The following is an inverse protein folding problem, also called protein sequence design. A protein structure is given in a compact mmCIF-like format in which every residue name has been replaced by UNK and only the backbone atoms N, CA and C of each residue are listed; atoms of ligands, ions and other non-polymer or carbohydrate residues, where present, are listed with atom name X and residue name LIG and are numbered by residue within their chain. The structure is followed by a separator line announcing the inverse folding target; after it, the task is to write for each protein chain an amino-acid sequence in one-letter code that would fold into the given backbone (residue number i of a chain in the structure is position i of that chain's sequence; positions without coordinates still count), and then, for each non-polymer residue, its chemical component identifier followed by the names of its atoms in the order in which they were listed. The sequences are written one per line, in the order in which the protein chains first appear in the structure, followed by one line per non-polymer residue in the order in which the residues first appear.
data_IF_293877612297
#
_entry.id   IF_293877612297
#
_cell.length_a   1.000
_cell.length_b   1.000
_cell.length_c   1.000
_cell.angle_alpha   90.00
_cell.angle_beta   90.00
_cell.angle_gamma   90.00
#
_symmetry.space_group_name_H-M   'P 1'
#
loop_
_entity.id
_entity.type
_entity.pdbx_description
1 polymer ?
#
# COMPACT_ATOMS: atom_id res chain seq x y z
N UNK A 1 5.56 -4.01 14.57
CA UNK A 1 3.77 -4.13 14.21
C UNK A 1 3.03 -3.92 13.50
N UNK A 2 3.69 -3.27 12.31
CA UNK A 2 3.25 -2.77 10.91
C UNK A 2 3.55 -4.26 9.74
N UNK A 3 4.46 -4.85 10.10
CA UNK A 3 4.61 -6.17 8.89
C UNK A 3 3.71 -6.51 9.64
N UNK A 4 3.69 -7.02 10.93
CA UNK A 4 2.18 -7.92 10.87
C UNK A 4 1.24 -7.76 10.27
N UNK A 5 0.58 -6.52 11.09
CA UNK A 5 -0.53 -5.79 10.15
C UNK A 5 -0.77 -6.32 8.66
N UNK A 6 0.16 -5.68 8.14
CA UNK A 6 0.12 -6.09 6.27
C UNK A 6 -0.73 -7.43 6.41
N UNK A 7 0.75 -8.38 6.74
CA UNK A 7 0.60 -9.52 6.42
C UNK A 7 -0.95 -9.98 6.60
N UNK A 8 -1.46 -9.71 7.80
CA UNK A 8 -2.90 -9.85 8.10
C UNK A 8 -3.52 -9.41 7.23
N UNK A 9 -3.80 -7.88 6.50
CA UNK A 9 -4.54 -7.14 5.77
C UNK A 9 -4.39 -8.32 4.51
N UNK A 10 -3.11 -8.95 4.09
CA UNK A 10 -3.14 -10.13 2.75
C UNK A 10 -4.50 -11.17 3.11
N UNK A 11 -4.76 -11.45 4.36
CA UNK A 11 -6.19 -12.29 4.42
C UNK A 11 -7.43 -11.77 3.67
N UNK A 12 -7.57 -10.32 3.46
CA UNK A 12 -8.79 -9.47 2.74
C UNK A 12 -8.39 -10.28 1.49
N UNK A 13 -7.36 -10.05 0.64
CA UNK A 13 -7.38 -10.87 -0.41
C UNK A 13 -7.74 -12.55 -0.48
N UNK A 14 -6.90 -12.95 0.39
CA UNK A 14 -6.50 -14.82 0.39
C UNK A 14 -8.23 -15.26 0.42
N UNK A 15 -8.74 -14.37 0.90
CA UNK A 15 -9.75 -15.33 1.72
C UNK A 15 -11.50 -15.12 0.47
N UNK A 16 -11.89 -14.22 0.06
CA UNK A 16 -12.82 -13.96 -1.02
C UNK A 16 -12.46 -14.96 -2.63
N UNK A 17 -11.20 -14.81 -2.78
CA UNK A 17 -10.49 -15.88 -3.93
C UNK A 17 -10.75 -17.15 -3.58
N UNK A 18 -10.08 -17.55 -2.39
CA UNK A 18 -10.51 -18.72 -1.97
C UNK A 18 -11.99 -19.52 -2.07
N UNK A 19 -12.55 -18.50 -1.44
CA UNK A 19 -14.04 -18.84 -1.54
C UNK A 19 -14.98 -19.12 -3.18
N UNK A 20 -13.87 -18.51 -3.79
CA UNK A 20 -14.79 -18.09 -5.34
C UNK A 20 -13.79 -19.36 -6.55
N UNK A 21 -12.92 -19.35 -5.89
CA UNK A 21 -11.65 -20.37 -6.66
C UNK A 21 -11.45 -21.05 -6.27
N UNK A 22 -12.38 -21.77 -4.75
CA UNK A 22 -11.78 -22.88 -4.30
C UNK A 22 -10.49 -23.54 -3.98
N UNK A 23 -9.50 -22.98 -4.45
CA UNK A 23 -8.29 -23.11 -4.14
C UNK A 23 -7.51 -21.72 -4.29
N UNK A 24 -6.41 -21.76 -3.98
CA UNK A 24 -4.91 -20.59 -3.65
C UNK A 24 -3.67 -20.70 -4.27
N UNK A 25 -4.26 -21.53 -5.52
CA UNK A 25 -2.17 -21.88 -6.63
C UNK A 25 -2.52 -21.30 -7.77
N UNK A 26 -2.70 -19.90 -7.38
CA UNK A 26 -2.53 -18.71 -8.40
C UNK A 26 -1.25 -17.58 -8.21
N UNK A 27 -1.04 -16.96 -9.70
CA UNK A 27 0.21 -16.36 -9.64
C UNK A 27 -0.36 -15.00 -9.45
N UNK A 28 -1.90 -14.32 -10.26
CA UNK A 28 -2.27 -13.49 -10.06
C UNK A 28 -2.51 -13.48 -8.59
N UNK A 29 -2.98 -14.02 -7.88
CA UNK A 29 -3.35 -13.88 -6.47
C UNK A 29 -2.25 -13.62 -5.51
N UNK A 30 -0.86 -13.97 -6.17
CA UNK A 30 0.78 -13.92 -5.37
C UNK A 30 0.71 -12.83 -5.23
N UNK A 31 0.25 -12.03 -6.65
CA UNK A 31 0.42 -10.88 -6.91
C UNK A 31 -0.15 -9.40 -6.50
N UNK A 32 -1.72 -10.03 -6.39
CA UNK A 32 -2.43 -9.47 -5.39
C UNK A 32 -2.47 -9.08 -3.75
N UNK A 33 -1.46 -10.06 -3.71
CA UNK A 33 -1.70 -10.45 -1.85
C UNK A 33 -0.33 -9.35 -1.90
N UNK A 34 0.52 -9.50 -2.66
CA UNK A 34 2.03 -8.98 -2.54
C UNK A 34 1.69 -7.37 -2.83
N UNK A 35 0.45 -6.86 -3.58
CA UNK A 35 0.43 -5.47 -3.82
C UNK A 35 0.15 -5.17 -2.53
N UNK A 36 -1.07 -5.85 -1.86
CA UNK A 36 -1.90 -5.52 -0.44
C UNK A 36 -0.83 -5.46 0.32
N UNK A 37 0.32 -6.13 0.51
CA UNK A 37 1.23 -6.30 2.05
C UNK A 37 1.91 -4.83 1.62
N UNK A 38 2.73 -4.60 0.68
CA UNK A 38 3.56 -3.60 0.60
C UNK A 38 2.54 -2.33 0.89
N UNK A 39 1.21 -2.05 -0.17
CA UNK A 39 0.56 -0.78 -0.02
C UNK A 39 0.08 -1.00 1.37
N UNK A 40 -0.22 -1.88 2.66
CA UNK A 40 -0.59 -1.65 3.79
C UNK A 40 0.28 -1.00 4.71
N UNK A 41 1.90 -2.35 4.60
CA UNK A 41 3.05 -1.64 4.97
C UNK A 41 3.59 -0.18 4.77
N UNK A 42 3.59 0.35 3.74
CA UNK A 42 3.72 1.77 3.37
C UNK A 42 2.84 2.30 3.97
N UNK A 43 1.56 2.65 3.61
CA UNK A 43 0.80 3.88 4.36
C UNK A 43 0.73 3.45 6.10
N UNK A 44 0.42 1.99 6.70
CA UNK A 44 0.41 2.11 8.22
C UNK A 44 2.20 2.50 8.67
N UNK A 45 2.97 2.92 8.05
CA UNK A 45 4.33 3.04 8.56
C UNK A 45 4.38 4.35 8.69
N UNK A 46 3.38 5.29 7.22
CA UNK A 46 3.33 6.51 7.14
C UNK A 46 2.41 6.92 8.74
N UNK A 47 1.57 6.28 8.83
CA UNK A 47 0.61 6.41 10.21
C UNK A 47 1.52 6.41 11.40
N UNK A 48 2.08 5.40 11.49
CA UNK A 48 3.20 5.29 12.97
C UNK A 48 3.96 6.49 12.86
N UNK A 49 4.40 7.18 12.52
CA UNK A 49 4.81 8.39 12.56
C UNK A 49 4.12 9.42 13.50
N UNK A 50 3.49 9.23 13.28
CA UNK A 50 2.13 9.57 14.62
C UNK A 50 2.28 9.42 15.84
N UNK A 51 2.32 8.56 16.26
CA UNK A 51 2.77 7.62 17.58
C UNK A 51 4.43 7.67 17.62
N UNK A 52 5.14 8.15 16.98
CA UNK A 52 6.52 7.56 16.94
C UNK A 52 7.00 7.80 18.45
N UNK A 53 7.08 9.33 18.60
CA UNK A 53 7.79 9.70 20.27
C UNK A 53 6.87 8.82 21.23
N UNK A 54 5.46 8.44 21.47
CA UNK A 54 5.02 7.56 22.13
C UNK A 54 5.65 6.45 22.39
N UNK A 55 5.61 5.43 21.14
CA UNK A 55 6.81 4.21 20.98
C UNK A 55 7.73 4.34 21.11
N UNK A 56 8.67 5.47 20.87
CA UNK A 56 10.19 5.69 21.53
C UNK A 56 9.93 5.71 23.03
N UNK A 57 9.51 6.11 23.83
CA UNK A 57 8.97 6.51 25.00
C UNK A 57 8.74 4.96 26.00
N UNK A 58 7.60 4.13 25.19
CA UNK A 58 7.00 2.99 26.02
C UNK A 58 7.88 1.95 25.76
N UNK A 59 8.86 1.42 24.67
CA UNK A 59 9.52 0.88 23.98
C UNK A 59 9.06 0.01 22.89
N UNK A 60 8.07 0.03 22.39
CA UNK A 60 7.42 -0.02 20.69
C UNK A 60 8.65 0.18 19.59
N UNK A 61 8.63 -1.04 19.08
CA UNK A 61 9.47 -0.87 18.12
C UNK A 61 8.79 -1.16 16.72
N UNK A 62 7.99 0.01 16.19
CA UNK A 62 7.06 0.69 14.90
C UNK A 62 8.00 0.82 14.32
N UNK A 63 7.63 0.45 12.97
CA UNK A 63 8.18 0.74 11.70
C UNK A 63 8.75 1.91 11.08
N UNK A 64 8.38 2.95 12.09
CA UNK A 64 8.22 4.44 12.38
C UNK A 64 9.90 4.98 12.86
N UNK A 65 9.95 3.85 14.10
CA UNK A 65 10.80 4.39 14.67
C UNK A 65 12.40 3.21 14.09
N UNK A 66 12.02 2.04 13.99
CA UNK A 66 12.88 1.15 13.19
C UNK A 66 13.65 2.24 12.12
N UNK A 67 12.77 2.77 11.09
CA UNK A 67 13.20 2.64 9.83
C UNK A 67 13.40 4.26 9.58
N UNK A 68 13.53 5.03 11.09
CA UNK A 68 14.18 6.54 11.47
C UNK A 68 13.90 7.22 10.28
N UNK A 69 15.37 7.37 9.32
CA UNK A 69 15.27 8.53 8.56
C UNK A 69 15.26 7.92 6.78
N UNK A 70 15.36 6.31 7.12
CA UNK A 70 14.63 5.59 5.83
C UNK A 70 13.41 5.32 5.30
N UNK A 71 12.27 6.19 6.74
CA UNK A 71 11.19 6.05 6.62
C UNK A 71 10.69 6.42 5.41
N UNK A 72 10.63 7.73 4.82
CA UNK A 72 10.53 7.88 3.17
C UNK A 72 10.53 7.00 1.89
N UNK A 73 11.81 6.93 2.28
CA UNK A 73 12.19 5.62 1.06
C UNK A 73 11.61 4.18 1.26
N UNK A 74 11.63 4.08 2.46
CA UNK A 74 10.84 2.72 2.69
C UNK A 74 9.60 2.63 2.12
N UNK A 75 8.59 3.64 2.19
CA UNK A 75 7.08 3.91 1.65
C UNK A 75 7.81 4.03 0.58
N UNK A 76 8.73 4.91 -0.22
CA UNK A 76 8.51 4.89 -2.07
C UNK A 76 8.16 3.53 -2.39
N UNK A 77 9.67 2.52 -2.13
CA UNK A 77 9.51 1.31 -2.49
C UNK A 77 8.71 0.72 -2.49
N UNK A 78 7.92 0.47 -1.19
CA UNK A 78 6.69 -0.03 -0.95
C UNK A 78 5.54 -0.21 -2.06
N UNK A 79 4.96 1.63 -2.34
CA UNK A 79 4.53 2.08 -3.23
C UNK A 79 4.74 1.35 -4.39
N UNK A 80 5.75 1.75 -5.42
CA UNK A 80 6.39 1.00 -6.44
C UNK A 80 6.16 -0.47 -6.34
N UNK A 81 6.11 -1.23 -5.39
CA UNK A 81 6.41 -2.38 -5.32
C UNK A 81 4.92 -3.39 -5.77
N UNK A 82 4.26 -2.05 -4.71
CA UNK A 82 2.71 -2.17 -4.97
C UNK A 82 2.00 -1.89 -6.39
N UNK A 83 2.65 -0.99 -7.41
CA UNK A 83 2.40 -0.60 -8.84
C UNK A 83 2.49 -1.62 -9.39
N UNK A 84 4.03 -2.14 -9.40
CA UNK A 84 4.49 -3.22 -10.20
C UNK A 84 3.41 -4.73 -10.50
N UNK A 85 3.32 -4.86 -8.38
CA UNK A 85 2.92 -5.90 -8.85
C UNK A 85 1.19 -5.89 -9.16
N UNK A 86 0.37 -4.93 -9.14
CA UNK A 86 -0.89 -4.52 -10.07
C UNK A 86 -0.77 -4.63 -11.26
N UNK A 87 0.22 -3.60 -12.09
CA UNK A 87 0.36 -3.84 -13.15
C UNK A 87 0.47 -5.66 -13.70
N UNK A 88 1.67 -6.43 -13.52
CA UNK A 88 1.43 -8.02 -13.21
C UNK A 88 0.10 -8.42 -12.89
N UNK A 89 -0.59 -8.21 -12.58
CA UNK A 89 -2.18 -8.51 -12.16
C UNK A 89 -2.77 -8.15 -13.57
N UNK A 90 -2.71 -7.03 -13.96
CA UNK A 90 -3.30 -6.50 -15.04
C UNK A 90 -2.80 -6.90 -16.02
N UNK A 91 -1.50 -7.56 -16.71
CA UNK A 91 -1.05 -8.24 -17.72
C UNK A 91 -1.89 -9.61 -18.08
N UNK A 92 -1.28 -10.62 -16.90
CA UNK A 92 -1.86 -11.48 -16.86
C UNK A 92 -3.27 -11.97 -16.91
N UNK A 93 -4.20 -10.94 -16.52
CA UNK A 93 -5.47 -11.21 -16.66
C UNK A 93 -5.97 -10.41 -18.02
N UNK A 94 -4.95 -9.99 -18.72
CA UNK A 94 -4.81 -9.19 -20.53
C UNK A 94 -6.04 -8.23 -20.32
N UNK A 95 -6.11 -7.26 -19.25
CA UNK A 95 -7.14 -6.33 -19.06
C UNK A 95 -6.77 -5.11 -20.03
N UNK A 96 -7.99 -4.64 -20.43
CA UNK A 96 -8.10 -3.48 -21.47
C UNK A 96 -7.20 -2.58 -21.37
N UNK A 97 -7.08 -1.94 -22.59
CA UNK A 97 -5.91 -0.80 -22.38
C UNK A 97 -6.95 0.41 -21.82
N UNK A 98 -7.90 0.63 -21.24
CA UNK A 98 -8.63 1.96 -20.21
C UNK A 98 -7.90 1.24 -18.68
N UNK A 99 -7.14 0.38 -18.24
CA UNK A 99 -6.53 0.50 -17.51
C UNK A 99 -5.24 0.82 -16.80
N UNK A 100 -4.48 1.35 -18.02
CA UNK A 100 -3.14 1.51 -18.04
C UNK A 100 -3.14 3.13 -18.03
N UNK A 101 -3.86 4.02 -18.32
CA UNK A 101 -3.96 5.77 -17.74
C UNK A 101 -4.05 5.54 -16.71
N UNK A 102 -5.57 4.96 -15.93
CA UNK A 102 -5.75 5.19 -14.18
C UNK A 102 -4.97 4.63 -13.50
N UNK A 103 -3.82 3.39 -13.95
CA UNK A 103 -2.93 2.62 -12.89
C UNK A 103 -2.13 3.56 -13.17
N UNK A 104 -1.67 4.55 -14.38
CA UNK A 104 -0.37 5.15 -14.80
C UNK A 104 -0.01 6.46 -12.97
N UNK A 105 -1.73 6.73 -13.58
CA UNK A 105 -2.27 8.38 -12.85
C UNK A 105 -2.07 7.90 -11.16
N UNK A 106 -2.46 7.19 -10.98
CA UNK A 106 -2.69 6.51 -9.45
C UNK A 106 -1.01 6.24 -8.88
N UNK A 107 -0.69 5.66 -9.89
CA UNK A 107 1.07 5.19 -9.16
C UNK A 107 1.81 6.87 -9.32
N UNK A 108 1.77 7.44 -10.08
CA UNK A 108 1.90 8.57 -9.97
C UNK A 108 1.52 9.90 -8.58
N UNK A 109 0.46 9.59 -8.48
CA UNK A 109 0.10 10.28 -7.12
C UNK A 109 -0.16 9.58 -5.98
N UNK A 110 0.30 8.07 -5.92
CA UNK A 110 0.87 7.48 -4.76
C UNK A 110 2.76 8.06 -4.70
N UNK A 111 3.44 8.22 -5.58
CA UNK A 111 4.48 8.26 -5.69
C UNK A 111 4.70 9.89 -5.17
N UNK A 112 4.18 10.72 -5.79
CA UNK A 112 4.04 12.04 -5.57
C UNK A 112 3.47 12.39 -4.04
N UNK A 113 2.61 11.98 -3.59
CA UNK A 113 2.49 11.82 -1.85
C UNK A 113 3.52 11.62 -0.42
N UNK A 114 4.45 10.74 -1.57
CA UNK A 114 5.51 10.05 -0.62
C UNK A 114 6.76 11.09 -0.28
N UNK A 115 6.47 12.29 -1.25
CA UNK A 115 7.81 13.41 -1.04
C UNK A 115 7.37 14.64 -0.19
N UNK A 116 6.00 14.13 0.28
CA UNK A 116 5.43 14.99 2.03
C UNK A 116 5.39 14.50 2.96
N UNK A 117 6.74 13.38 3.21
CA UNK A 117 6.82 12.59 3.83
C UNK A 117 7.98 13.32 4.47
N UNK A 118 8.07 13.46 5.90
CA UNK A 118 9.14 14.28 6.80
C UNK A 118 9.34 13.20 7.94
N UNK A 119 10.37 12.05 8.03
CA UNK A 119 10.43 11.47 8.94
C UNK A 119 11.03 12.10 10.67
N UNK A 120 11.55 13.19 10.12
CA UNK A 120 12.72 13.69 11.00
C UNK A 120 11.52 15.16 11.65
N UNK A 121 10.50 15.87 10.78
CA UNK A 121 9.88 16.66 11.54
C UNK A 121 8.82 16.64 11.72
N UNK A 122 8.05 17.39 12.79
CA UNK A 122 6.83 17.04 13.29
C UNK A 122 5.83 17.19 12.54
N UNK A 123 5.64 15.95 11.65
CA UNK A 123 4.24 15.80 10.91
C UNK A 123 3.19 16.40 11.83
N UNK A 124 2.29 17.38 11.20
CA UNK A 124 1.05 17.17 12.06
C UNK A 124 -0.27 15.81 12.05
N UNK A 125 -0.69 15.68 12.90
CA UNK A 125 -2.10 14.32 12.95
C UNK A 125 -2.58 14.49 11.51
N UNK A 126 -2.79 15.67 11.39
CA UNK A 126 -3.90 15.99 10.07
C UNK A 126 -3.25 15.61 9.11
N UNK A 127 -2.07 16.25 8.41
CA UNK A 127 -1.26 15.47 7.60
C UNK A 127 -0.92 14.02 7.08
N UNK A 128 -1.07 13.12 8.28
CA UNK A 128 -0.93 11.74 8.10
C UNK A 128 -2.46 11.70 7.76
N UNK A 129 -3.31 11.91 8.74
CA UNK A 129 -4.81 11.45 8.31
C UNK A 129 -5.00 11.86 6.79
N UNK A 130 -4.68 12.95 6.53
CA UNK A 130 -4.82 13.25 4.97
C UNK A 130 -4.14 11.79 3.96
N UNK A 131 -2.89 11.69 4.16
CA UNK A 131 -2.29 10.66 3.28
C UNK A 131 -2.84 9.68 3.26
N UNK A 132 -3.43 8.88 4.45
CA UNK A 132 -4.19 7.95 4.75
C UNK A 132 -5.59 8.24 3.98
N UNK A 133 -6.30 9.04 3.74
CA UNK A 133 -7.42 9.11 3.66
C UNK A 133 -7.43 9.21 1.57
N UNK A 134 -6.11 9.86 1.37
CA UNK A 134 -5.65 9.55 0.07
C UNK A 134 -5.85 8.17 -0.70
N UNK A 135 -4.79 7.26 0.35
CA UNK A 135 -4.53 6.07 -0.16
C UNK A 135 -5.92 5.73 -0.07
N UNK A 136 -7.14 5.62 0.41
CA UNK A 136 -8.40 4.93 0.40
C UNK A 136 -9.03 5.48 -1.11
N UNK A 137 -9.08 6.66 -1.76
CA UNK A 137 -9.42 7.02 -2.49
C UNK A 137 -8.96 5.82 -3.89
N UNK A 138 -7.20 5.80 -4.23
CA UNK A 138 -6.25 5.26 -5.04
C UNK A 138 -6.57 4.35 -4.73
N UNK A 139 -7.02 3.26 -3.67
CA UNK A 139 -7.63 2.12 -4.01
C UNK A 139 -8.81 2.21 -4.43
N UNK A 140 -9.65 2.81 -4.25
CA UNK A 140 -11.01 3.23 -5.42
C UNK A 140 -10.97 3.67 -6.64
N UNK A 141 -10.00 4.20 -6.88
CA UNK A 141 -9.24 4.21 -8.61
C UNK A 141 -9.22 3.16 -9.39
N UNK A 142 -7.92 2.68 -8.89
CA UNK A 142 -7.16 0.78 -9.14
C UNK A 142 -8.69 0.12 -9.07
N UNK A 143 -9.62 -0.13 -7.82
CA UNK A 143 -10.64 -0.94 -7.99
C UNK A 143 -11.44 -0.75 -9.35
N UNK A 144 -11.98 0.83 -9.34
CA UNK A 144 -12.72 1.17 -10.79
C UNK A 144 -11.98 0.94 -12.30
N UNK A 145 -10.62 0.81 -12.25
CA UNK A 145 -9.77 0.41 -13.72
C UNK A 145 -10.07 -1.05 -13.62
N UNK A 146 -9.88 -2.06 -12.08
CA UNK A 146 -10.03 -3.62 -12.55
C UNK A 146 -11.39 -4.02 -13.34
N UNK A 147 -12.59 -2.98 -12.47
CA UNK A 147 -13.93 -3.33 -12.91
C UNK A 147 -14.40 -2.81 -14.27
N UNK A 148 -14.22 -2.14 -15.02
CA UNK A 148 -14.11 -1.37 -16.21
C UNK A 148 -13.37 -1.90 -17.20
N UNK A 149 -12.64 -2.48 -17.33
CA UNK A 149 -10.86 -3.15 -18.17
C UNK A 149 -10.99 -4.48 -18.11
N UNK A 150 -11.76 -5.20 -17.41
CA UNK A 150 -12.10 -7.21 -17.51
C UNK A 150 -13.10 -7.43 -18.21
#
# INVERSE_FOLDING_TARGET
PQLILSLCWGFAVLIPWAAIEGNIKSVVLLFCWLATVFWTFGFDTVYALADKKFDLEIGVNSSAVHLASNTKFTVQICYLLTSVFLAFCALINQLNWIFWPIWLITAFLMQKDTLKIFPESKQSIREIGNHFKKQSIYGGFILLGFVISS
#
